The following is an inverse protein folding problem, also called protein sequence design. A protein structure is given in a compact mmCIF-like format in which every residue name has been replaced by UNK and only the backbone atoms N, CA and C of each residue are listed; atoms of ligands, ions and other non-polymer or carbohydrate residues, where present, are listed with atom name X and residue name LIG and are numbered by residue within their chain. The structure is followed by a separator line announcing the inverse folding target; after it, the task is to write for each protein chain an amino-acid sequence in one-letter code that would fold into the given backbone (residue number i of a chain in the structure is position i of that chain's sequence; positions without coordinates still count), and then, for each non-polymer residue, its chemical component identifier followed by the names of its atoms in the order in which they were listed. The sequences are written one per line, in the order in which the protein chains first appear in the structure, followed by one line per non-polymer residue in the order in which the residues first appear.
data_IF_838478165957
#
_entry.id   IF_838478165957
#
_cell.length_a   1.000
_cell.length_b   1.000
_cell.length_c   1.000
_cell.angle_alpha   90.00
_cell.angle_beta   90.00
_cell.angle_gamma   90.00
#
_symmetry.space_group_name_H-M   'P 1'
#
loop_
_entity.id
_entity.type
_entity.pdbx_description
1 polymer ?
#
# COMPACT_ATOMS: atom_id res chain seq x y z
N UNK A 1 0.98 14.15 5.56
CA UNK A 1 0.96 13.74 4.16
C UNK A 1 0.76 12.59 3.53
N UNK A 2 -0.39 11.82 3.56
CA UNK A 2 -0.88 10.50 3.68
C UNK A 2 0.40 9.76 2.57
N UNK A 3 0.61 8.99 2.92
CA UNK A 3 1.43 7.78 1.85
C UNK A 3 1.21 6.43 2.32
N UNK A 4 0.45 5.70 1.23
CA UNK A 4 0.22 4.54 1.65
C UNK A 4 1.11 3.70 0.33
N UNK A 5 1.84 2.63 0.87
CA UNK A 5 2.17 1.52 0.17
C UNK A 5 2.30 -0.08 -0.17
N UNK A 6 1.86 -0.21 -0.77
CA UNK A 6 1.39 -1.75 -1.16
C UNK A 6 2.11 -2.63 -1.74
N UNK A 7 2.99 -3.43 -1.06
CA UNK A 7 3.45 -4.77 -1.52
C UNK A 7 3.38 -5.44 -1.61
N UNK A 8 3.15 -5.50 -2.96
CA UNK A 8 2.05 -6.70 -3.63
C UNK A 8 2.79 -8.01 -4.49
N UNK A 9 2.48 -8.92 -4.40
CA UNK A 9 3.30 -10.36 -5.49
C UNK A 9 2.79 -9.50 -6.75
N UNK A 10 3.75 -9.82 -7.75
CA UNK A 10 3.67 -9.20 -9.34
C UNK A 10 2.33 -9.76 -9.92
N UNK A 11 1.61 -9.45 -10.46
CA UNK A 11 0.41 -9.30 -11.56
C UNK A 11 -1.39 -9.49 -9.98
N UNK A 12 -0.88 -9.07 -9.26
CA UNK A 12 -2.22 -9.36 -7.61
C UNK A 12 -3.29 -8.48 -7.91
N UNK A 13 -2.74 -7.13 -8.23
CA UNK A 13 -3.83 -6.46 -8.91
C UNK A 13 -3.68 -5.94 -10.45
N UNK A 14 -5.16 -5.89 -10.84
CA UNK A 14 -4.81 -5.20 -12.50
C UNK A 14 -4.70 -3.47 -12.38
N UNK A 15 -4.20 -3.20 -13.51
CA UNK A 15 -4.69 -1.78 -13.69
C UNK A 15 -5.96 -1.20 -12.96
N UNK A 16 -6.93 -1.64 -13.51
CA UNK A 16 -8.00 -0.75 -13.00
C UNK A 16 -8.25 -1.05 -11.97
N UNK A 17 -7.85 -2.14 -10.67
CA UNK A 17 -7.85 -2.40 -9.51
C UNK A 17 -7.11 -1.45 -8.49
N UNK A 18 -6.32 -1.03 -9.46
CA UNK A 18 -4.94 -0.08 -8.80
C UNK A 18 -5.29 1.14 -8.67
N UNK A 19 -6.26 1.69 -9.67
CA UNK A 19 -6.88 3.33 -10.11
C UNK A 19 -8.21 3.16 -8.90
N UNK A 20 -8.59 2.09 -8.50
CA UNK A 20 -9.82 1.95 -7.81
C UNK A 20 -9.65 2.17 -6.74
N UNK A 21 -8.12 1.39 -6.09
CA UNK A 21 -7.91 1.66 -4.64
C UNK A 21 -7.17 3.15 -4.60
N UNK A 22 -6.98 3.42 -5.33
CA UNK A 22 -6.24 4.64 -5.20
C UNK A 22 -7.14 5.75 -5.01
N UNK A 23 -8.77 5.65 -6.12
CA UNK A 23 -9.52 7.05 -5.56
C UNK A 23 -9.88 6.39 -4.53
N UNK A 24 -10.35 5.18 -4.07
CA UNK A 24 -11.11 4.75 -2.90
C UNK A 24 -9.82 5.50 -1.53
N UNK A 25 -8.82 5.48 -1.14
CA UNK A 25 -8.06 5.79 -0.08
C UNK A 25 -7.96 7.51 -0.62
N UNK A 26 -7.94 8.00 -1.66
CA UNK A 26 -7.80 9.34 -1.59
C UNK A 26 -9.34 9.73 -0.79
N UNK A 27 -10.50 9.18 -1.16
CA UNK A 27 -11.85 9.67 -1.09
C UNK A 27 -11.97 9.77 0.36
N UNK A 28 -10.83 8.70 1.55
CA UNK A 28 -11.07 8.70 2.52
C UNK A 28 -10.54 10.17 3.50
N UNK A 29 -9.74 10.78 2.75
CA UNK A 29 -9.13 12.27 2.95
C UNK A 29 -9.54 13.02 2.38
N UNK A 30 -10.84 12.98 2.74
CA UNK A 30 -12.00 14.33 1.67
C UNK A 30 -11.62 15.89 2.61
N UNK A 31 -10.89 15.68 3.67
CA UNK A 31 -10.67 17.21 4.25
C UNK A 31 -8.86 17.84 3.68
N UNK A 32 -8.57 16.73 3.23
CA UNK A 32 -7.38 17.33 2.16
C UNK A 32 -7.14 17.87 1.02
N UNK A 33 -6.62 18.67 0.30
CA UNK A 33 -6.18 18.55 -1.11
C UNK A 33 -5.83 17.31 -1.71
N UNK A 34 -6.25 16.46 -2.65
CA UNK A 34 -5.78 15.53 -3.39
C UNK A 34 -4.78 15.36 -3.07
N UNK A 35 -3.60 16.14 -3.71
CA UNK A 35 -2.79 16.36 -4.26
C UNK A 35 -1.60 15.46 -3.14
N UNK A 36 -2.11 15.88 -1.80
CA UNK A 36 -1.33 15.39 -0.42
C UNK A 36 -1.32 13.69 -0.39
N UNK A 37 -2.37 13.28 -0.73
CA UNK A 37 -2.34 11.73 -0.68
C UNK A 37 -1.89 10.78 -1.69
N UNK A 38 -0.65 9.87 -1.46
CA UNK A 38 -0.39 9.49 -2.17
C UNK A 38 -0.14 7.81 -2.37
N UNK A 39 -0.79 7.06 -2.86
CA UNK A 39 -0.58 5.63 -3.48
C UNK A 39 0.43 4.51 -4.22
N UNK A 40 1.28 4.26 -3.37
CA UNK A 40 2.21 3.74 -4.24
C UNK A 40 1.50 2.20 -4.60
N UNK A 41 1.82 1.15 -5.74
CA UNK A 41 1.79 0.08 -5.36
C UNK A 41 3.28 -0.56 -6.04
N UNK A 42 4.13 -1.15 -5.05
CA UNK A 42 5.45 -1.81 -5.44
C UNK A 42 5.12 -3.19 -5.55
N UNK A 43 5.47 -3.89 -6.70
CA UNK A 43 5.41 -4.93 -6.98
C UNK A 43 6.67 -5.71 -6.97
N UNK A 44 6.74 -7.14 -7.05
CA UNK A 44 7.83 -7.79 -5.93
C UNK A 44 7.47 -9.32 -7.06
N UNK A 45 8.34 -9.66 -7.38
CA UNK A 45 8.73 -10.87 -7.91
C UNK A 45 8.26 -12.23 -6.90
N UNK A 46 7.92 -12.95 -7.45
CA UNK A 46 7.03 -14.23 -6.49
C UNK A 46 8.56 -14.95 -5.44
N UNK A 47 9.75 -15.05 -6.21
CA UNK A 47 10.57 -15.43 -5.45
C UNK A 47 11.07 -14.56 -5.17
N UNK A 48 10.70 -13.39 -4.96
CA UNK A 48 11.74 -12.77 -3.85
C UNK A 48 10.89 -12.40 -2.77
N UNK A 49 9.62 -12.53 -2.78
CA UNK A 49 8.36 -12.42 -1.32
C UNK A 49 8.54 -13.62 -0.45
N UNK A 50 9.06 -13.26 1.24
CA UNK A 50 8.91 -14.32 2.01
C UNK A 50 8.64 -13.95 3.22
N UNK A 51 8.04 -14.81 3.51
CA UNK A 51 6.66 -14.56 4.46
C UNK A 51 6.73 -15.90 5.41
N UNK A 52 7.93 -15.74 6.40
CA UNK A 52 8.01 -16.67 7.54
C UNK A 52 9.08 -17.69 6.85
N UNK A 53 10.27 -17.24 6.00
CA UNK A 53 11.00 -18.09 5.14
C UNK A 53 10.38 -18.58 3.91
N UNK A 54 8.97 -18.34 3.99
CA UNK A 54 9.09 -19.28 2.38
C UNK A 54 8.22 -18.29 1.67
N UNK A 55 8.79 -18.78 -0.12
CA UNK A 55 8.17 -17.38 -0.78
C UNK A 55 6.77 -17.48 -1.10
N UNK A 56 6.25 -16.93 -1.42
CA UNK A 56 4.85 -16.13 -1.63
C UNK A 56 4.21 -15.69 -2.33
N UNK A 57 2.84 -15.98 -2.84
CA UNK A 57 2.53 -15.46 -3.88
C UNK A 57 0.82 -14.53 -3.75
N UNK A 58 0.32 -14.73 -2.06
CA UNK A 58 -0.74 -14.14 -1.93
C UNK A 58 -0.72 -13.62 -0.58
N UNK A 59 0.43 -12.67 -0.44
CA UNK A 59 0.18 -11.88 0.85
C UNK A 59 0.64 -10.58 0.15
N UNK A 60 -0.17 -9.63 0.63
CA UNK A 60 -0.60 -7.80 0.49
C UNK A 60 0.49 -6.97 1.97
N UNK A 61 1.38 -6.49 1.87
CA UNK A 61 1.88 -5.62 3.15
C UNK A 61 1.59 -4.04 2.83
N UNK A 62 0.66 -3.62 3.31
CA UNK A 62 -0.13 -2.51 3.70
C UNK A 62 1.05 -1.91 4.51
N UNK A 63 2.07 -0.49 3.95
CA UNK A 63 2.54 0.09 5.21
C UNK A 63 1.84 1.64 5.16
N UNK A 64 1.21 2.42 5.68
CA UNK A 64 0.70 3.49 6.13
C UNK A 64 1.46 4.34 6.94
N UNK A 65 1.97 5.73 5.93
CA UNK A 65 3.05 6.76 6.56
C UNK A 65 2.23 8.09 6.80
N UNK A 66 2.37 8.83 7.74
CA UNK A 66 1.81 9.48 8.09
C UNK A 66 2.91 10.75 8.31
N UNK A 67 3.05 11.41 7.65
CA UNK A 67 4.01 12.72 7.84
C UNK A 67 3.20 13.89 8.72
N UNK A 68 4.06 14.22 9.63
CA UNK A 68 3.40 15.48 10.41
C UNK A 68 4.18 16.69 10.51
N UNK A 69 3.89 17.55 11.24
CA UNK A 69 4.80 18.50 11.98
C UNK A 69 5.62 17.91 12.67
N UNK A 70 4.80 17.20 13.92
CA UNK A 70 5.15 16.28 15.08
C UNK A 70 6.25 14.92 14.88
N UNK A 71 5.58 14.45 13.81
CA UNK A 71 6.14 13.29 13.81
C UNK A 71 6.11 12.76 12.09
N UNK A 72 6.67 11.91 11.81
CA UNK A 72 6.43 10.84 10.66
C UNK A 72 6.70 9.24 11.35
N UNK A 73 5.39 8.86 11.73
CA UNK A 73 5.08 7.88 12.23
C UNK A 73 4.76 6.82 10.93
N UNK A 74 5.61 5.92 10.64
CA UNK A 74 5.10 4.48 9.97
C UNK A 74 4.67 3.28 10.85
N UNK A 75 2.71 3.24 9.92
CA UNK A 75 2.44 2.12 10.25
C UNK A 75 2.11 0.59 9.82
N UNK A 76 2.20 0.07 10.34
CA UNK A 76 1.36 -1.56 9.05
C UNK A 76 0.34 -2.02 9.64
N UNK A 77 -0.70 -1.71 8.41
CA UNK A 77 -2.08 -1.66 9.12
C UNK A 77 -2.39 -3.25 8.66
N UNK A 78 -1.98 -3.50 7.94
CA UNK A 78 -2.78 -4.48 7.17
C UNK A 78 -1.64 -5.88 6.23
N UNK A 79 -1.62 -7.09 6.96
CA UNK A 79 -0.63 -8.22 6.01
C UNK A 79 -2.12 -8.87 6.07
N UNK A 80 -2.11 -8.96 4.79
CA UNK A 80 -3.17 -10.08 3.84
C UNK A 80 -2.64 -11.47 3.31
N UNK A 81 -3.06 -12.66 3.55
CA UNK A 81 -2.71 -13.76 2.69
C UNK A 81 -3.87 -13.49 1.65
N UNK A 82 -4.03 -14.02 0.95
CA UNK A 82 -4.71 -13.91 -0.26
C UNK A 82 -5.37 -15.50 -0.36
#
# INVERSE_FOLDING_TARGET
MPLHRFYIPRDTYSKEDKAALGKAITDIYDFLPTFYVVVLFIEVDKEDYFVGGKAVDNFVRVVVHHVSVKMGDEYVFAQIPF
#
